data_IF_145870974997
#
_entry.id   IF_145870974997
#
_cell.length_a   1.000
_cell.length_b   1.000
_cell.length_c   1.000
_cell.angle_alpha   90.00
_cell.angle_beta   90.00
_cell.angle_gamma   90.00
#
_symmetry.space_group_name_H-M   'P 1'
#
loop_
_entity.id
_entity.type
_entity.pdbx_description
1 polymer ?
#
# COMPACT_ATOMS: atom_id res chain seq x y z
N UNK A 1 -18.90 -6.37 2.13
CA UNK A 1 -17.70 -6.18 2.23
C UNK A 1 -17.02 -6.49 3.25
N UNK A 2 -15.99 -6.97 3.49
CA UNK A 2 -15.37 -7.07 5.06
C UNK A 2 -14.81 -5.75 5.63
N UNK A 3 -15.49 -5.73 7.20
CA UNK A 3 -14.55 -4.96 8.18
C UNK A 3 -13.07 -4.58 8.34
N UNK A 4 -12.69 -5.68 8.06
CA UNK A 4 -11.21 -6.43 7.93
C UNK A 4 -10.51 -6.45 6.80
N UNK A 5 -10.66 -6.26 5.80
CA UNK A 5 -10.06 -6.59 4.46
C UNK A 5 -8.66 -5.57 4.46
N UNK A 6 -8.57 -6.63 3.60
CA UNK A 6 -6.03 -6.72 3.60
C UNK A 6 -6.49 -5.33 1.90
N UNK A 7 -5.28 -5.34 2.21
CA UNK A 7 -4.81 -3.86 0.88
C UNK A 7 -3.73 -4.41 0.89
N UNK A 8 -2.99 -4.98 -0.10
CA UNK A 8 -1.62 -5.09 -0.72
C UNK A 8 -1.12 -3.90 -1.72
N UNK A 9 -0.17 -3.04 -0.69
CA UNK A 9 0.56 -2.39 -2.11
C UNK A 9 2.28 -2.54 -2.11
N UNK A 10 2.89 -1.06 -2.85
CA UNK A 10 3.93 -0.98 -2.22
C UNK A 10 4.61 0.27 -2.72
N UNK A 11 5.88 0.53 -2.11
CA UNK A 11 6.30 1.56 -1.64
C UNK A 11 6.49 2.65 -2.87
N UNK A 12 6.19 2.00 -3.88
CA UNK A 12 6.15 3.31 -5.78
C UNK A 12 5.15 4.25 -5.64
N UNK A 13 5.01 5.33 -5.53
CA UNK A 13 4.27 6.61 -5.56
C UNK A 13 3.24 5.95 -6.13
N UNK A 14 3.11 5.71 -7.52
CA UNK A 14 2.15 5.30 -8.04
C UNK A 14 1.02 3.64 -7.43
N UNK A 15 1.80 2.84 -6.31
CA UNK A 15 0.93 1.80 -5.86
C UNK A 15 0.46 2.74 -4.63
N UNK A 16 1.32 3.81 -3.98
CA UNK A 16 0.36 4.14 -2.86
C UNK A 16 -0.43 5.06 -3.39
N UNK A 17 -0.82 6.03 -4.80
CA UNK A 17 -1.84 6.43 -5.07
C UNK A 17 -2.82 5.31 -5.27
N UNK A 18 -2.98 4.31 -5.84
CA UNK A 18 -3.39 3.24 -6.15
C UNK A 18 -4.27 2.57 -5.27
N UNK A 19 -3.66 2.65 -3.98
CA UNK A 19 -4.34 1.65 -2.92
C UNK A 19 -5.08 2.80 -2.42
N UNK A 20 -4.64 4.05 -1.89
CA UNK A 20 -5.88 5.17 -1.95
C UNK A 20 -6.68 5.55 -2.71
N UNK A 21 -6.92 5.22 -3.71
CA UNK A 21 -8.41 5.23 -4.83
C UNK A 21 -9.02 4.18 -4.85
N UNK A 22 -8.09 3.02 -4.42
CA UNK A 22 -8.77 1.75 -4.01
C UNK A 22 -9.92 2.06 -2.69
N UNK A 23 -8.96 2.17 -1.65
CA UNK A 23 -9.81 2.86 -0.21
C UNK A 23 -11.21 3.43 -0.51
N UNK A 24 -10.48 4.58 -1.68
CA UNK A 24 -11.73 5.86 -1.74
C UNK A 24 -12.64 5.27 -2.36
N UNK A 25 -12.82 4.39 -3.38
CA UNK A 25 -14.08 3.40 -4.34
C UNK A 25 -14.52 2.39 -2.83
N UNK A 26 -13.85 1.87 -1.78
CA UNK A 26 -14.67 1.29 -1.04
C UNK A 26 -15.88 1.77 -0.33
N UNK A 27 -14.94 3.29 0.12
CA UNK A 27 -15.84 3.88 0.97
C UNK A 27 -17.00 4.63 0.27
N UNK A 28 -16.73 4.86 -0.68
CA UNK A 28 -18.02 5.03 -2.24
C UNK A 28 -19.14 4.08 -2.50
N UNK A 29 -18.63 2.87 -2.36
CA UNK A 29 -19.27 1.27 -2.12
C UNK A 29 -20.26 1.22 -1.01
N UNK A 30 -19.57 1.93 0.29
CA UNK A 30 -20.37 1.72 1.48
C UNK A 30 -21.42 2.55 1.55
N UNK A 31 -21.10 4.06 1.14
CA UNK A 31 -21.87 4.99 0.77
C UNK A 31 -23.44 4.87 -0.09
N UNK A 32 -23.02 4.24 -1.16
CA UNK A 32 -24.00 3.37 -2.27
C UNK A 32 -25.27 2.36 -1.60
N UNK A 33 -24.42 1.90 -0.31
CA UNK A 33 -25.11 0.70 -0.31
C UNK A 33 -25.89 0.83 1.17
N UNK A 34 -25.68 2.04 1.73
CA UNK A 34 -26.40 2.41 2.67
C UNK A 34 -27.39 3.64 2.48
N UNK A 35 -27.05 4.46 1.68
CA UNK A 35 -27.67 5.53 0.97
C UNK A 35 -28.60 4.48 0.05
N UNK A 36 -30.22 4.37 0.06
CA UNK A 36 -30.73 3.45 -0.55
C UNK A 36 -31.05 4.27 -1.66
N UNK A 37 -31.43 3.52 -3.50
CA UNK A 37 -32.64 4.36 -3.88
C UNK A 37 -33.77 5.00 -4.32
N UNK A 38 -34.11 6.25 -4.19
CA UNK A 38 -34.57 7.02 -3.07
C UNK A 38 -34.99 8.08 -2.09
N UNK A 39 -33.45 7.83 -1.35
CA UNK A 39 -33.03 8.36 -0.38
C UNK A 39 -32.77 9.85 -0.68
N UNK A 40 -33.14 11.02 0.01
CA UNK A 40 -32.72 12.73 -0.20
C UNK A 40 -31.32 12.20 0.11
N UNK A 41 -30.44 11.64 0.14
CA UNK A 41 -28.78 11.59 0.38
C UNK A 41 -28.50 11.06 -0.77
N UNK A 42 -29.04 9.39 -1.48
CA UNK A 42 -28.66 9.03 -2.78
C UNK A 42 -28.80 10.11 -3.91
N UNK A 43 -30.12 11.00 -4.03
CA UNK A 43 -30.19 12.36 -5.11
C UNK A 43 -29.08 13.32 -5.35
N UNK A 44 -28.70 13.71 -3.57
CA UNK A 44 -27.57 14.48 -3.59
C UNK A 44 -25.99 13.43 -4.06
N UNK A 45 -25.53 12.76 -3.70
CA UNK A 45 -24.46 11.82 -4.03
C UNK A 45 -24.55 11.71 -5.40
N UNK A 46 -25.69 11.14 -6.19
CA UNK A 46 -25.43 11.03 -7.48
C UNK A 46 -25.63 12.50 -8.02
N UNK A 47 -26.20 13.60 -7.65
CA UNK A 47 -26.10 14.86 -8.31
C UNK A 47 -24.26 15.62 -7.85
N UNK A 48 -23.98 14.67 -7.04
CA UNK A 48 -22.21 15.13 -7.05
C UNK A 48 -21.61 14.48 -8.02
N UNK A 49 -21.81 13.24 -8.40
CA UNK A 49 -21.49 12.45 -9.26
C UNK A 49 -21.11 13.12 -10.30
N UNK A 50 -21.85 13.31 -10.95
CA UNK A 50 -22.36 14.32 -12.09
C UNK A 50 -21.26 15.50 -12.27
N UNK A 51 -20.97 16.27 -11.43
CA UNK A 51 -19.29 16.79 -11.54
C UNK A 51 -18.13 15.72 -10.90
N UNK A 52 -17.51 15.20 -11.77
CA UNK A 52 -16.59 14.26 -11.43
C UNK A 52 -15.35 15.26 -11.21
N UNK A 53 -15.23 16.68 -11.45
CA UNK A 53 -14.37 17.57 -10.94
C UNK A 53 -14.19 18.18 -9.30
N UNK A 54 -15.74 18.17 -9.20
CA UNK A 54 -15.86 18.14 -7.64
C UNK A 54 -16.01 17.21 -6.93
N UNK A 55 -16.05 16.32 -7.49
CA UNK A 55 -15.87 14.27 -6.41
C UNK A 55 -14.25 14.09 -6.25
N UNK A 56 -13.53 14.84 -7.43
CA UNK A 56 -12.56 14.65 -7.13
C UNK A 56 -11.35 15.47 -5.69
N UNK A 57 -12.13 16.50 -5.74
CA UNK A 57 -11.69 17.35 -4.98
C UNK A 57 -12.08 17.21 -3.34
N UNK A 58 -13.40 16.31 -3.57
CA UNK A 58 -14.58 16.45 -2.42
C UNK A 58 -13.46 15.56 -0.78
N UNK A 59 -13.72 16.50 0.10
CA UNK A 59 -13.43 15.63 1.48
C UNK A 59 -14.11 15.25 2.02
N UNK A 60 -13.94 13.60 2.37
CA UNK A 60 -15.40 12.71 2.09
C UNK A 60 -16.04 13.13 3.90
N UNK A 61 -15.28 13.99 4.71
CA UNK A 61 -15.68 14.74 6.29
C UNK A 61 -16.60 15.60 5.84
N UNK A 62 -16.51 16.18 4.45
CA UNK A 62 -17.41 17.47 4.19
C UNK A 62 -18.40 17.01 3.73
N UNK A 63 -18.42 15.84 3.02
CA UNK A 63 -19.70 15.18 2.01
C UNK A 63 -20.56 14.72 3.41
N UNK A 64 -19.90 13.93 4.14
CA UNK A 64 -20.88 13.37 5.28
C UNK A 64 -21.28 14.39 6.21
N UNK A 65 -20.98 15.33 6.35
CA UNK A 65 -21.97 16.78 7.23
C UNK A 65 -22.83 17.20 6.20
N UNK A 66 -22.90 17.36 5.03
CA UNK A 66 -23.42 17.70 3.98
C UNK A 66 -24.74 16.71 3.72
N UNK A 67 -24.23 15.39 3.82
CA UNK A 67 -25.62 14.52 3.70
C UNK A 67 -26.27 14.14 4.89
N UNK A 68 -25.67 14.31 6.19
CA UNK A 68 -26.18 14.79 7.52
C UNK A 68 -27.55 15.76 7.74
N UNK A 69 -27.15 16.82 6.98
CA UNK A 69 -28.39 18.10 6.80
C UNK A 69 -29.23 17.46 6.17
N UNK A 70 -29.41 16.04 5.45
CA UNK A 70 -30.57 15.99 4.03
C UNK A 70 -31.17 14.48 4.28
N UNK A 71 -30.18 13.85 5.49
CA UNK A 71 -30.48 12.45 5.91
C UNK A 71 -30.03 11.76 6.75
N UNK A 72 -30.35 12.13 7.94
CA UNK A 72 -29.56 12.16 9.19
C UNK A 72 -29.55 10.52 10.03
N UNK A 73 -30.41 10.18 9.84
CA UNK A 73 -30.56 8.46 10.07
C UNK A 73 -28.94 7.37 9.29
N UNK A 74 -29.68 7.85 7.43
CA UNK A 74 -28.97 7.10 7.31
C UNK A 74 -27.69 7.46 7.24
N UNK A 75 -27.01 8.83 7.15
CA UNK A 75 -25.96 9.58 7.51
C UNK A 75 -25.00 8.79 9.40
N UNK A 76 -26.03 8.31 9.68
CA UNK A 76 -25.31 8.14 11.37
C UNK A 76 -25.15 6.18 10.97
N UNK A 77 -25.75 5.38 10.67
CA UNK A 77 -25.53 4.36 10.17
C UNK A 77 -24.16 4.07 9.33
N UNK A 78 -24.19 5.11 8.37
CA UNK A 78 -22.66 5.53 7.72
C UNK A 78 -21.65 5.39 8.31
N UNK A 79 -21.85 6.46 9.10
CA UNK A 79 -20.78 6.54 10.43
C UNK A 79 -20.03 5.61 11.41
N UNK A 80 -21.25 4.73 11.70
CA UNK A 80 -20.96 3.59 12.59
C UNK A 80 -20.55 2.41 11.65
N UNK A 81 -21.19 2.04 10.59
CA UNK A 81 -20.29 1.07 9.60
C UNK A 81 -18.81 2.08 9.56
N UNK A 82 -18.83 2.68 9.11
CA UNK A 82 -17.13 3.66 8.85
C UNK A 82 -16.60 3.82 9.54
N UNK A 83 -16.93 3.49 11.11
CA UNK A 83 -16.18 3.30 11.94
C UNK A 83 -15.64 1.92 12.44
N UNK A 84 -16.74 0.67 11.84
CA UNK A 84 -16.20 -0.36 12.27
C UNK A 84 -15.28 -0.65 10.97
N UNK A 85 -15.44 -0.38 10.04
CA UNK A 85 -14.13 -0.60 8.84
C UNK A 85 -12.64 -0.07 9.21
N UNK A 86 -12.10 -1.28 9.29
CA UNK A 86 -10.53 -1.13 9.96
C UNK A 86 -9.48 -2.06 8.68
N UNK A 87 -9.69 -1.73 7.54
CA UNK A 87 -9.02 -2.10 6.20
C UNK A 87 -7.21 -2.38 7.05
N UNK A 88 -6.75 -3.39 6.62
CA UNK A 88 -5.41 -3.36 7.13
C UNK A 88 -4.54 -3.71 5.96
N UNK A 89 -3.16 -3.24 5.45
CA UNK A 89 -2.10 -2.79 4.88
C UNK A 89 -0.96 -3.90 4.98
N UNK A 90 -0.68 -4.15 3.52
CA UNK A 90 0.58 -4.74 3.37
C UNK A 90 1.17 -4.16 2.30
N UNK A 91 2.50 -4.44 3.27
CA UNK A 91 3.19 -2.65 2.20
C UNK A 91 4.54 -4.19 1.68
N UNK A 92 4.49 -4.54 0.12
CA UNK A 92 5.09 -5.40 -0.69
C UNK A 92 5.74 -4.68 -1.21
N UNK A 93 7.03 -5.27 -1.72
CA UNK A 93 8.63 -4.86 -2.36
C UNK A 93 9.43 -3.94 -1.24
N UNK A 94 9.20 -3.87 -0.39
CA UNK A 94 10.26 -3.31 0.27
C UNK A 94 11.58 -3.28 -0.25
N UNK A 95 12.48 -2.55 -0.18
CA UNK A 95 13.86 -2.31 -0.55
C UNK A 95 14.61 -1.97 0.80
N UNK A 96 14.50 -0.52 1.26
CA UNK A 96 15.13 -0.45 2.62
C UNK A 96 13.77 -0.41 3.68
N UNK A 97 14.41 -0.42 5.09
CA UNK A 97 13.53 -0.07 5.87
C UNK A 97 12.38 1.88 5.83
N UNK A 98 13.44 2.75 5.23
CA UNK A 98 12.84 3.96 5.31
C UNK A 98 10.93 4.10 3.86
N UNK A 99 11.21 2.23 3.22
CA UNK A 99 10.36 2.47 2.53
C UNK A 99 9.06 2.54 3.77
N UNK A 100 9.14 1.91 4.83
CA UNK A 100 8.05 1.77 6.09
C UNK A 100 7.56 3.10 5.77
N UNK A 101 8.02 4.14 6.07
CA UNK A 101 7.72 5.53 6.26
C UNK A 101 6.69 6.37 5.12
N UNK A 102 6.97 5.47 3.92
CA UNK A 102 5.25 5.56 2.48
C UNK A 102 3.81 5.12 3.18
N UNK A 103 4.00 3.90 4.22
CA UNK A 103 2.50 3.79 4.64
C UNK A 103 2.39 4.66 5.45
N UNK A 104 2.95 5.33 6.28
CA UNK A 104 2.43 6.60 7.30
C UNK A 104 1.81 7.30 6.44
N UNK A 105 2.37 8.08 5.39
CA UNK A 105 2.02 8.92 3.98
C UNK A 105 0.57 8.59 3.76
N UNK A 106 0.10 6.86 3.54
CA UNK A 106 -1.32 6.46 2.66
C UNK A 106 -2.23 6.69 4.12
N UNK A 107 -1.69 6.04 5.48
CA UNK A 107 -2.22 5.93 6.55
C UNK A 107 -2.91 7.73 6.55
N UNK A 108 -1.81 8.70 6.75
CA UNK A 108 -2.28 9.97 7.27
C UNK A 108 -3.22 10.53 6.11
N UNK A 109 -2.86 10.20 4.60
CA UNK A 109 -3.88 10.51 3.57
C UNK A 109 -5.80 10.10 3.70
N UNK A 110 -5.51 8.32 3.99
CA UNK A 110 -6.74 8.25 4.81
C UNK A 110 -7.42 8.75 5.79
N UNK A 111 -6.95 8.96 6.72
CA UNK A 111 -7.42 9.62 7.78
C UNK A 111 -7.61 10.59 7.80
N UNK A 112 -6.88 11.63 6.94
CA UNK A 112 -7.34 12.80 6.46
C UNK A 112 -8.64 12.96 5.55
N UNK A 113 -8.31 12.41 4.35
CA UNK A 113 -8.94 12.74 3.41
C UNK A 113 -10.45 11.70 3.48
N UNK A 114 -10.29 10.10 3.82
CA UNK A 114 -11.62 9.54 4.26
C UNK A 114 -12.16 9.42 5.29
N UNK A 115 -11.37 10.04 6.60
CA UNK A 115 -12.14 9.47 7.50
C UNK A 115 -11.57 8.05 7.94
N UNK A 116 -10.56 7.75 7.36
CA UNK A 116 -10.50 6.03 7.83
C UNK A 116 -9.54 5.98 8.49
N UNK A 117 -9.36 4.74 9.29
CA UNK A 117 -8.19 4.15 10.03
C UNK A 117 -7.37 3.52 9.29
N UNK A 118 -6.47 3.05 9.03
CA UNK A 118 -5.47 1.92 8.18
C UNK A 118 -4.35 1.33 9.27
N UNK A 119 -4.35 0.06 9.63
CA UNK A 119 -4.44 -0.86 9.89
C UNK A 119 -2.91 -1.15 9.40
N UNK A 120 -1.61 -0.89 9.65
CA UNK A 120 -1.08 -2.22 9.35
C UNK A 120 -0.59 -3.61 9.57
N UNK A 121 -0.28 -4.31 8.62
CA UNK A 121 -0.46 -5.94 9.01
C UNK A 121 0.75 -6.46 8.83
N UNK A 122 2.33 -6.13 7.86
CA UNK A 122 3.06 -6.25 8.25
C UNK A 122 3.70 -5.79 6.60
N UNK A 123 5.24 -6.21 6.55
CA UNK A 123 6.31 -5.33 5.24
C UNK A 123 6.52 -6.88 4.46
N UNK A 124 6.34 -7.20 3.61
CA UNK A 124 7.42 -7.67 2.37
C UNK A 124 8.52 -7.24 2.02
N UNK A 125 10.05 -7.32 2.38
CA UNK A 125 11.29 -7.52 0.98
C UNK A 125 10.98 -7.66 0.03
N UNK A 126 11.71 -7.42 -1.02
CA UNK A 126 11.62 -7.56 -2.21
C UNK A 126 13.02 -8.83 -2.37
N UNK A 127 12.42 -9.78 -2.38
CA UNK A 127 13.40 -11.05 -2.61
C UNK A 127 13.63 -11.75 -4.31
N UNK A 128 15.29 -11.89 -4.26
CA UNK A 128 15.07 -12.67 -6.15
C UNK A 128 14.49 -14.30 -5.65
N UNK A 129 14.32 -14.99 -4.81
CA UNK A 129 13.28 -16.10 -4.36
C UNK A 129 11.96 -16.06 -5.09
N UNK A 130 11.35 -14.67 -5.04
CA UNK A 130 10.39 -14.97 -5.71
C UNK A 130 10.16 -15.45 -7.09
N UNK A 131 10.92 -14.92 -8.12
CA UNK A 131 11.16 -15.30 -9.45
C UNK A 131 11.80 -16.70 -9.58
N UNK A 132 12.20 -17.28 -8.77
CA UNK A 132 12.64 -18.54 -8.60
C UNK A 132 11.46 -19.33 -8.83
N UNK A 133 10.78 -19.16 -7.50
CA UNK A 133 9.58 -20.25 -6.85
C UNK A 133 8.53 -20.07 -7.49
N UNK A 134 8.48 -18.63 -8.66
CA UNK A 134 7.21 -18.44 -9.35
C UNK A 134 7.82 -19.63 -10.51
N UNK A 135 9.01 -19.38 -11.11
CA UNK A 135 9.62 -20.03 -12.23
C UNK A 135 9.63 -21.39 -12.15
N UNK A 136 9.34 -22.17 -10.84
CA UNK A 136 8.95 -23.27 -10.72
C UNK A 136 7.64 -23.59 -10.28
N UNK A 137 6.97 -22.76 -10.43
CA UNK A 137 4.98 -22.86 -9.72
C UNK A 137 5.56 -23.03 -8.70
N UNK A 138 5.92 -23.35 -7.65
CA UNK A 138 6.03 -23.57 -6.53
C UNK A 138 5.55 -22.14 -5.55
N UNK A 139 4.36 -21.98 -4.48
CA UNK A 139 4.68 -21.02 -3.45
C UNK A 139 6.09 -20.84 -2.73
N UNK A 140 6.52 -19.98 -2.82
CA UNK A 140 7.63 -19.53 -1.92
C UNK A 140 7.63 -20.31 -0.71
N UNK A 141 6.45 -20.22 -0.31
CA UNK A 141 6.70 -20.66 1.62
C UNK A 141 6.81 -22.40 1.60
N UNK A 142 6.64 -22.80 0.25
CA UNK A 142 6.64 -24.10 -0.13
C UNK A 142 8.16 -24.44 -0.43
N UNK A 143 8.53 -23.53 -1.37
CA UNK A 143 9.87 -23.81 -2.30
C UNK A 143 11.17 -23.54 -1.16
N UNK A 144 10.95 -22.48 -0.42
CA UNK A 144 12.01 -22.14 0.72
C UNK A 144 11.01 -20.97 2.30
N UNK A 145 10.73 -21.80 2.58
CA UNK A 145 10.14 -21.81 3.77
C UNK A 145 10.70 -20.64 4.70
N UNK A 146 12.26 -20.80 4.84
CA UNK A 146 12.80 -20.48 6.10
C UNK A 146 13.54 -18.97 5.16
N UNK A 147 12.74 -18.63 4.10
CA UNK A 147 13.38 -17.07 2.86
C UNK A 147 12.79 -15.76 3.99
N UNK A 148 13.34 -14.81 3.53
CA UNK A 148 12.85 -13.53 4.26
C UNK A 148 11.09 -13.12 4.13
N UNK A 149 10.56 -13.16 2.54
CA UNK A 149 9.37 -13.51 2.60
C UNK A 149 8.46 -14.52 2.60
N UNK A 150 9.09 -16.02 2.91
CA UNK A 150 8.26 -16.87 3.91
C UNK A 150 7.76 -16.18 4.82
N UNK A 151 9.02 -15.78 5.85
CA UNK A 151 8.93 -15.49 7.52
C UNK A 151 7.61 -14.56 7.59
N UNK A 152 8.10 -13.49 6.50
CA UNK A 152 6.99 -12.01 6.24
C UNK A 152 5.74 -12.72 6.41
N UNK A 153 5.36 -13.99 5.58
CA UNK A 153 3.99 -14.67 4.77
C UNK A 153 3.31 -15.41 6.17
N UNK A 154 4.25 -15.71 7.00
CA UNK A 154 3.90 -16.73 8.29
C UNK A 154 3.57 -15.51 9.25
N UNK A 155 4.27 -14.25 9.68
CA UNK A 155 4.34 -13.33 10.66
C UNK A 155 2.72 -12.71 10.40
N UNK A 156 2.53 -12.45 8.81
CA UNK A 156 0.94 -11.77 8.48
C UNK A 156 0.30 -12.35 8.93
N UNK A 157 0.51 -13.85 8.81
CA UNK A 157 -0.90 -14.86 9.08
C UNK A 157 -0.80 -15.42 10.51
N UNK A 158 0.03 -14.87 11.10
CA UNK A 158 -0.39 -15.34 12.48
C UNK A 158 -0.83 -13.80 12.96
N UNK A 159 -0.77 -12.79 13.01
CA UNK A 159 -1.39 -11.42 13.45
C UNK A 159 -3.13 -11.60 12.75
N UNK A 160 -3.21 -12.41 11.55
CA UNK A 160 -4.43 -12.12 10.95
C UNK A 160 -5.71 -13.62 12.03
N UNK A 161 -4.65 -14.61 12.64
CA UNK A 161 -5.35 -15.53 13.31
C UNK A 161 -5.24 -14.81 14.44
N UNK A 162 -4.76 -14.00 15.00
CA UNK A 162 -4.98 -13.73 16.22
C UNK A 162 -5.64 -12.15 16.93
N UNK A 163 -6.03 -11.57 15.28
CA UNK A 163 -6.86 -10.61 15.48
C UNK A 163 -8.26 -11.16 15.30
N UNK A 164 -9.25 -10.17 16.26
CA UNK A 164 -10.79 -10.38 16.49
C UNK A 164 -11.37 -10.20 15.31
N UNK A 165 -12.47 -11.30 14.94
CA UNK A 165 -12.94 -11.35 14.08
C UNK A 165 -13.88 -10.54 13.74
N UNK A 166 -13.94 -9.25 13.02
CA UNK A 166 -14.84 -7.90 13.14
C UNK A 166 -16.13 -8.84 12.42
N UNK A 167 -17.21 -7.86 12.69
CA UNK A 167 -18.41 -8.00 11.82
C UNK A 167 -19.21 -7.26 11.64
N UNK A 168 -19.83 -6.25 10.59
CA UNK A 168 -20.17 -4.99 10.94
C UNK A 168 -21.66 -5.81 11.75
N UNK A 169 -22.36 -4.52 11.84
CA UNK A 169 -22.84 -4.89 12.95
C UNK A 169 -23.17 -5.59 14.17
N UNK A 170 -22.16 -6.12 14.70
CA UNK A 170 -21.64 -6.47 16.22
C UNK A 170 -20.74 -5.08 17.17
N UNK A 171 -21.68 -4.95 18.39
CA UNK A 171 -20.69 -4.05 18.90
C UNK A 171 -19.22 -4.44 19.52
N UNK A 172 -18.39 -2.92 18.49
CA UNK A 172 -17.15 -2.67 18.97
C UNK A 172 -16.82 -2.07 19.81
N UNK A 173 -15.16 -2.55 20.41
CA UNK A 173 -15.06 -1.45 21.35
C UNK A 173 -13.56 -0.63 20.71
N UNK A 174 -14.10 0.41 20.69
CA UNK A 174 -12.97 1.68 20.06
C UNK A 174 -11.77 1.88 20.70
N UNK A 175 -11.23 1.43 21.61
CA UNK A 175 -10.31 1.92 22.06
C UNK A 175 -8.95 0.71 22.27
N UNK A 176 -8.87 -0.04 21.55
CA UNK A 176 -7.65 -0.99 21.47
C UNK A 176 -6.84 -0.69 20.41
N UNK A 177 -7.00 -0.59 18.96
CA UNK A 177 -7.01 -0.42 17.72
C UNK A 177 -6.61 1.10 17.04
N UNK A 178 -4.78 1.64 17.18
CA UNK A 178 -4.37 2.25 16.09
C UNK A 178 -3.35 2.84 16.08
N UNK A 179 -2.10 3.12 17.38
CA UNK A 179 -1.15 3.97 17.41
C UNK A 179 -0.03 2.55 17.00
N UNK A 180 0.11 1.13 17.84
CA UNK A 180 1.32 0.54 17.92
C UNK A 180 1.59 -0.07 16.49
N UNK A 181 0.74 -0.59 15.96
CA UNK A 181 0.62 -1.22 14.85
C UNK A 181 1.89 -0.60 13.46
N UNK A 182 2.26 0.45 13.44
CA UNK A 182 2.94 1.03 12.80
C UNK A 182 4.33 1.81 13.14
N UNK A 183 4.69 1.19 14.63
CA UNK A 183 5.79 1.60 15.07
C UNK A 183 6.44 -0.13 14.92
N UNK A 184 5.46 -1.31 14.78
CA UNK A 184 5.44 -2.71 14.89
C UNK A 184 6.05 -2.52 13.06
N UNK A 185 5.77 -2.25 12.22
CA UNK A 185 6.59 -1.80 10.87
C UNK A 185 7.59 -1.59 10.39
N UNK A 186 7.99 -0.35 11.58
CA UNK A 186 9.18 0.29 11.09
C UNK A 186 10.24 -1.10 12.03
N UNK A 187 10.32 -1.24 13.42
CA UNK A 187 10.79 -2.44 13.90
C UNK A 187 10.66 -3.69 12.61
N UNK A 188 9.87 -4.19 12.41
CA UNK A 188 9.96 -5.13 11.50
C UNK A 188 10.42 -5.20 10.22
N UNK A 189 10.38 -4.19 9.25
CA UNK A 189 11.42 -3.87 8.71
C UNK A 189 12.83 -3.83 8.91
N UNK A 190 13.17 -3.22 10.43
CA UNK A 190 14.25 -3.28 10.28
C UNK A 190 15.15 -4.49 10.97
N UNK A 191 14.52 -5.38 11.42
CA UNK A 191 14.66 -6.27 11.95
C UNK A 191 14.76 -7.62 10.37
N UNK A 192 13.85 -7.40 10.04
CA UNK A 192 14.16 -8.16 7.91
C UNK A 192 15.35 -7.08 7.49
N UNK A 193 15.39 -6.17 7.36
CA UNK A 193 16.76 -5.38 7.03
C UNK A 193 18.00 -5.70 7.26
N UNK A 194 17.59 -6.20 9.03
CA UNK A 194 19.07 -7.20 9.23
C UNK A 194 19.64 -8.50 9.16
N UNK A 195 18.58 -9.28 9.35
CA UNK A 195 18.75 -10.79 8.62
C UNK A 195 18.52 -10.57 7.18
N UNK A 196 18.62 -9.95 6.25
CA UNK A 196 18.89 -9.96 4.79
C UNK A 196 20.73 -9.03 4.77
N UNK A 197 20.64 -8.28 5.53
CA UNK A 197 22.12 -8.14 5.55
C UNK A 197 23.01 -9.05 5.87
N UNK A 198 22.79 -9.88 6.79
CA UNK A 198 23.64 -10.78 7.81
C UNK A 198 23.41 -11.99 6.62
N UNK A 199 22.62 -12.51 6.13
CA UNK A 199 22.45 -13.22 4.94
C UNK A 199 23.62 -13.38 3.43
N UNK A 200 23.47 -11.76 3.29
CA UNK A 200 24.51 -11.17 2.19
C UNK A 200 25.88 -11.15 2.45
N UNK A 201 26.54 -11.04 4.14
CA UNK A 201 27.52 -10.74 4.61
C UNK A 201 27.84 -12.59 5.00
N UNK A 202 27.20 -13.84 4.98
CA UNK A 202 27.43 -15.21 4.77
C UNK A 202 27.56 -15.00 3.44
N UNK A 203 27.34 -15.19 2.70
CA UNK A 203 27.15 -15.24 1.42
C UNK A 203 28.81 -15.04 1.33
N UNK A 204 29.29 -13.64 1.18
CA UNK A 204 30.32 -12.95 1.52
C UNK A 204 31.56 -13.86 2.29
N UNK A 205 30.98 -14.36 3.41
CA UNK A 205 31.94 -14.95 4.61
C UNK A 205 32.19 -16.55 4.17
N UNK A 206 31.28 -17.03 2.95
CA UNK A 206 31.59 -18.61 2.36
C UNK A 206 32.63 -18.40 1.45
N UNK A 207 32.85 -17.15 1.08
CA UNK A 207 34.20 -17.23 -0.23
C UNK A 207 32.99 -17.46 -1.68
N UNK A 208 31.60 -17.64 -1.61
CA UNK A 208 30.98 -17.53 -2.96
C UNK A 208 31.22 -15.94 -3.59
N UNK A 209 31.48 -14.91 -2.92
CA UNK A 209 31.82 -13.50 -3.50
C UNK A 209 32.87 -12.91 -2.95
N UNK A 210 34.04 -12.80 -3.19
CA UNK A 210 34.88 -11.81 -2.83
C UNK A 210 34.53 -10.51 -2.27
N UNK A 211 35.22 -9.77 -1.70
CA UNK A 211 35.13 -8.43 -1.54
C UNK A 211 36.01 -7.39 -2.54
N UNK A 212 36.85 -7.86 -3.08
CA UNK A 212 37.04 -7.68 -4.17
C UNK A 212 36.04 -7.73 -6.09
N UNK A 213 35.36 -8.59 -5.97
CA UNK A 213 34.36 -8.91 -6.69
C UNK A 213 33.34 -7.92 -6.36
N UNK A 214 32.55 -7.94 -5.12
CA UNK A 214 31.93 -7.02 -4.85
C UNK A 214 32.35 -5.58 -4.97
N UNK A 215 33.26 -4.91 -5.11
CA UNK A 215 33.85 -3.94 -5.35
C UNK A 215 34.10 -3.45 -6.94
N UNK A 216 34.02 -4.66 -8.03
CA UNK A 216 34.00 -5.05 -9.21
C UNK A 216 32.76 -4.86 -9.28
N UNK A 217 31.92 -5.86 -9.25
CA UNK A 217 30.18 -5.76 -9.49
C UNK A 217 30.06 -4.12 -8.88
N UNK A 218 30.05 -3.83 -8.04
CA UNK A 218 29.82 -1.96 -7.79
C UNK A 218 30.39 -0.93 -8.88
N UNK A 219 31.72 -1.60 -9.23
CA UNK A 219 32.10 -0.39 -10.53
C UNK A 219 31.77 -0.57 -11.59
N UNK A 220 31.41 -2.33 -12.08
CA UNK A 220 30.32 -2.18 -13.34
C UNK A 220 29.05 -1.58 -13.47
N UNK A 221 28.10 -1.74 -12.22
CA UNK A 221 26.91 -0.89 -11.86
C UNK A 221 27.25 0.62 -11.96
N UNK A 222 27.93 1.28 -11.50
CA UNK A 222 28.11 2.59 -11.80
C UNK A 222 28.53 2.51 -12.94
N UNK A 223 29.38 2.04 -13.61
CA UNK A 223 29.67 2.37 -15.14
C UNK A 223 28.09 2.25 -16.09
N UNK A 224 27.34 1.01 -15.91
CA UNK A 224 26.21 0.98 -16.68
C UNK A 224 25.17 2.19 -16.40
N UNK A 225 25.23 2.21 -14.93
CA UNK A 225 24.23 3.81 -15.04
C UNK A 225 24.74 4.48 -15.70
N UNK A 226 25.89 5.25 -14.98
CA UNK A 226 26.21 6.32 -15.96
C UNK A 226 26.44 6.11 -17.44
N UNK A 227 26.15 5.12 -18.41
CA UNK A 227 26.03 4.69 -19.96
C UNK A 227 24.25 5.34 -20.21
N UNK A 228 23.98 4.37 -19.11
CA UNK A 228 22.26 4.51 -18.94
C UNK A 228 21.48 5.70 -19.23
N UNK A 229 22.39 6.56 -18.18
CA UNK A 229 22.15 8.14 -17.83
C UNK A 229 22.23 8.75 -19.37
N UNK A 230 23.44 8.67 -19.96
CA UNK A 230 23.95 9.20 -21.03
C UNK A 230 23.19 9.37 -21.97
N UNK A 231 22.34 7.72 -22.15
CA UNK A 231 21.88 7.16 -23.23
C UNK A 231 20.42 8.14 -23.43
N UNK A 232 19.88 7.97 -21.63
CA UNK A 232 18.65 8.49 -21.67
C UNK A 232 18.61 10.31 -21.66
N UNK A 233 19.50 10.76 -21.97
CA UNK A 233 19.89 12.15 -21.98
C UNK A 233 19.58 12.41 -23.61
N UNK A 234 20.48 11.61 -24.24
CA UNK A 234 20.37 11.54 -25.99
C UNK A 234 19.07 11.56 -26.36
N UNK A 235 18.38 10.28 -25.62
CA UNK A 235 17.16 10.13 -26.17
C UNK A 235 16.16 11.24 -25.99
N UNK A 236 15.94 11.87 -24.99
CA UNK A 236 15.50 12.81 -24.20
C UNK A 236 15.52 14.35 -25.06
N UNK A 237 17.01 14.26 -25.67
CA UNK A 237 17.27 15.67 -26.55
C UNK A 237 16.71 15.13 -28.05
N UNK A 238 16.97 14.09 -28.38
CA UNK A 238 16.66 13.55 -29.92
C UNK A 238 14.65 13.98 -29.92
N UNK A 239 14.35 13.54 -28.84
CA UNK A 239 12.70 13.46 -28.68
C UNK A 239 12.25 15.75 -28.94
N UNK A 240 12.94 15.88 -27.74
CA UNK A 240 13.01 17.54 -27.69
C UNK A 240 13.26 17.92 -29.59
N UNK A 241 14.14 17.84 -30.23
CA UNK A 241 14.27 18.38 -31.66
C UNK A 241 13.42 17.72 -32.29
N UNK A 242 13.03 16.76 -32.21
CA UNK A 242 11.84 15.66 -33.24
C UNK A 242 10.68 16.73 -32.77
N UNK A 243 10.31 16.78 -31.55
CA UNK A 243 8.64 17.70 -31.34
C UNK A 243 9.18 19.29 -31.90
N UNK A 244 10.36 19.79 -31.74
CA UNK A 244 10.35 21.37 -32.53
C UNK A 244 10.47 21.23 -33.88
N UNK A 245 10.83 19.68 -34.79
CA UNK A 245 10.27 19.70 -36.12
C UNK A 245 9.37 19.27 -36.67
N UNK A 246 8.21 19.10 -35.73
CA UNK A 246 6.65 19.11 -35.53
C UNK A 246 6.41 17.76 -36.00
N UNK A 247 6.65 16.40 -35.34
CA UNK A 247 6.96 15.35 -35.17
C UNK A 247 5.97 15.40 -34.23
N UNK A 248 4.85 14.53 -34.19
CA UNK A 248 3.84 14.08 -33.07
C UNK A 248 4.83 12.79 -32.29
N UNK A 249 5.10 13.16 -30.89
CA UNK A 249 5.67 12.48 -29.75
C UNK A 249 4.25 11.74 -28.45
#
# INVERSE_FOLDING_TARGET
LSPQGIIVTAPTVTATLNGYLFLKNVVFRMMYNTFRRGTPAYNKLESLKKDSAALQKLYLPNLVKSLAQVDPENTRLFNQRLAEFHPRMVLNMIDDPKDADRAQRIRHSCKQFLGLDLEHLGVIYRDSLQDKALASRLPVIIYKPQSLISQAVYRIAEKIMHSATLKFDDDYDITQASDFSFQAAEEEATDDFSAKMSYVEDLIGTGALTTGELAEAIKQQQYEISHLKAENLLLKKKLVEAARQGFKI
#
